data_IF_043129735276
#
_entry.id   IF_043129735276
#
_cell.length_a   1.000
_cell.length_b   1.000
_cell.length_c   1.000
_cell.angle_alpha   90.00
_cell.angle_beta   90.00
_cell.angle_gamma   90.00
#
_symmetry.space_group_name_H-M   'P 1'
#
loop_
_entity.id
_entity.type
_entity.pdbx_description
1 polymer ?
#
# COMPACT_ATOMS: atom_id res chain seq x y z
N UNK A 1 -13.61 3.00 10.84
CA UNK A 1 -13.65 2.08 10.66
C UNK A 1 -14.46 0.95 9.89
N UNK A 2 -14.93 0.21 8.92
CA UNK A 2 -16.14 -0.60 8.63
C UNK A 2 -15.43 -1.98 8.41
N UNK A 3 -15.08 -2.58 9.25
CA UNK A 3 -14.40 -3.67 8.93
C UNK A 3 -14.98 -5.25 8.52
N UNK A 4 -16.68 -4.95 8.72
CA UNK A 4 -17.43 -5.68 8.15
C UNK A 4 -17.49 -6.15 6.38
N UNK A 5 -17.42 -5.08 5.79
CA UNK A 5 -17.36 -5.16 4.61
C UNK A 5 -15.46 -4.86 4.32
N UNK A 6 -14.95 -4.26 4.59
CA UNK A 6 -13.38 -3.96 4.59
C UNK A 6 -12.21 -4.88 4.82
N UNK A 7 -11.30 -5.13 4.24
CA UNK A 7 -10.02 -5.88 5.38
C UNK A 7 -9.06 -4.71 5.35
N UNK A 8 -8.52 -4.65 7.05
CA UNK A 8 -7.58 -3.62 7.30
C UNK A 8 -6.34 -4.03 7.08
N UNK A 9 -5.49 -3.14 6.83
CA UNK A 9 -4.30 -3.49 6.18
C UNK A 9 -3.00 -2.84 6.40
N UNK A 10 -2.42 -3.13 7.15
CA UNK A 10 -1.15 -2.95 7.44
C UNK A 10 0.33 -3.13 6.55
N UNK A 11 0.64 -2.45 5.82
CA UNK A 11 1.69 -2.71 4.93
C UNK A 11 2.93 -1.69 5.09
N UNK A 12 4.24 -2.78 5.24
CA UNK A 12 5.41 -1.72 5.33
C UNK A 12 5.71 -1.70 4.20
N UNK A 13 6.25 -0.33 3.48
CA UNK A 13 7.10 -0.05 2.57
C UNK A 13 8.74 0.10 2.79
N UNK A 14 9.25 -0.69 3.02
CA UNK A 14 10.65 -0.76 3.42
C UNK A 14 12.00 0.25 2.51
N UNK A 15 11.36 0.34 1.11
CA UNK A 15 12.05 1.50 -0.02
C UNK A 15 13.37 1.04 -0.07
N UNK A 16 14.56 1.77 -0.32
CA UNK A 16 15.61 1.28 -0.30
C UNK A 16 16.64 1.03 0.32
N UNK A 17 16.12 0.27 1.59
CA UNK A 17 16.88 -0.09 2.78
C UNK A 17 17.16 -1.63 3.01
N UNK A 18 17.61 -2.15 3.90
CA UNK A 18 18.35 -3.42 4.32
C UNK A 18 18.65 -4.21 3.43
N UNK A 19 19.94 -4.87 3.53
CA UNK A 19 20.56 -6.20 2.67
C UNK A 19 19.45 -7.62 3.22
N UNK A 20 19.73 -8.44 2.09
CA UNK A 20 19.12 -9.89 2.60
C UNK A 20 19.89 -10.27 4.06
N UNK A 21 20.68 -9.87 4.59
CA UNK A 21 21.00 -10.16 5.87
C UNK A 21 20.47 -9.59 7.06
N UNK A 22 20.55 -8.16 6.96
CA UNK A 22 19.63 -7.37 7.61
C UNK A 22 17.84 -7.86 7.55
N UNK A 23 17.67 -8.39 6.29
CA UNK A 23 16.43 -8.79 6.39
C UNK A 23 16.33 -10.14 7.07
N UNK A 24 16.72 -11.00 7.19
CA UNK A 24 16.92 -12.14 7.56
C UNK A 24 16.40 -12.18 9.41
N UNK A 25 17.83 -10.80 10.03
CA UNK A 25 17.77 -10.28 11.24
C UNK A 25 16.50 -9.84 12.24
N UNK A 26 16.02 -8.96 10.72
CA UNK A 26 14.57 -8.41 10.95
C UNK A 26 12.95 -9.05 10.98
N UNK A 27 13.19 -10.29 10.47
CA UNK A 27 12.31 -11.30 10.13
C UNK A 27 12.81 -12.07 11.44
N UNK A 28 13.68 -12.30 11.51
CA UNK A 28 13.45 -12.98 12.95
C UNK A 28 13.24 -12.85 14.14
N UNK A 29 13.22 -11.25 14.61
CA UNK A 29 12.90 -10.90 15.46
C UNK A 29 11.13 -10.42 15.43
N UNK A 30 10.89 -10.01 14.16
CA UNK A 30 9.63 -10.02 13.92
C UNK A 30 8.92 -10.90 14.22
N UNK A 31 8.81 -12.31 13.85
CA UNK A 31 8.53 -13.60 14.10
C UNK A 31 8.33 -13.77 15.34
N UNK A 32 9.08 -12.92 16.06
CA UNK A 32 8.80 -13.52 18.00
C UNK A 32 8.16 -12.66 18.58
N UNK A 33 7.56 -11.40 18.31
CA UNK A 33 7.11 -10.20 18.57
C UNK A 33 5.65 -9.78 18.31
N UNK A 34 5.14 -10.80 16.99
CA UNK A 34 4.31 -9.94 15.95
C UNK A 34 2.83 -10.84 16.81
N UNK A 35 1.83 -10.15 16.85
CA UNK A 35 0.79 -10.26 18.19
C UNK A 35 -0.07 -11.46 17.33
N UNK A 36 -0.28 -12.12 17.89
CA UNK A 36 -1.82 -13.86 17.26
C UNK A 36 -2.52 -13.37 16.91
N UNK A 37 -3.34 -12.43 17.21
CA UNK A 37 -4.76 -12.14 16.95
C UNK A 37 -4.95 -11.58 15.21
N UNK A 38 -5.68 -11.42 14.69
CA UNK A 38 -6.01 -11.76 13.13
C UNK A 38 -6.82 -10.95 12.82
N UNK A 39 -6.97 -9.45 13.23
CA UNK A 39 -7.53 -7.88 13.38
C UNK A 39 -7.29 -7.06 11.97
N UNK A 40 -6.09 -7.67 11.24
CA UNK A 40 -5.30 -7.00 10.07
C UNK A 40 -4.77 -8.04 9.35
N UNK A 41 -4.71 -8.03 7.90
CA UNK A 41 -3.31 -8.21 6.94
C UNK A 41 -1.98 -7.37 7.07
N UNK A 42 -1.06 -8.07 7.32
CA UNK A 42 0.10 -7.60 7.42
C UNK A 42 0.87 -8.10 6.27
N UNK A 43 1.36 -7.08 5.39
CA UNK A 43 2.18 -6.88 4.32
C UNK A 43 3.87 -6.38 4.92
N UNK A 44 4.81 -6.90 4.18
CA UNK A 44 5.65 -6.14 4.28
C UNK A 44 6.47 -6.30 2.57
N UNK A 45 6.70 -4.84 2.09
CA UNK A 45 7.07 -4.60 0.79
C UNK A 45 8.46 -4.41 1.14
N UNK A 46 9.24 -5.54 0.59
CA UNK A 46 10.43 -5.15 0.45
C UNK A 46 11.24 -4.89 -0.80
N UNK A 47 12.70 -4.48 -0.90
CA UNK A 47 13.75 -4.37 -1.73
C UNK A 47 13.75 -6.21 -2.78
N UNK A 48 13.87 -5.79 -3.88
CA UNK A 48 13.84 -7.41 -4.69
C UNK A 48 15.00 -8.14 -4.32
N UNK A 49 16.03 -7.62 -4.07
CA UNK A 49 17.11 -8.44 -3.40
C UNK A 49 16.73 -9.35 -2.27
N UNK A 50 16.21 -8.76 -1.69
CA UNK A 50 15.61 -9.23 -0.03
C UNK A 50 14.44 -9.67 -0.17
N UNK A 51 13.83 -10.17 -0.92
CA UNK A 51 12.36 -10.69 -1.39
C UNK A 51 12.44 -12.21 -1.12
N UNK A 52 13.95 -13.37 -1.40
CA UNK A 52 13.65 -14.57 -1.30
C UNK A 52 14.24 -14.64 0.39
N UNK A 53 14.96 -13.89 0.96
CA UNK A 53 15.63 -14.04 2.20
C UNK A 53 14.12 -13.73 3.13
N UNK A 54 13.04 -12.80 2.74
CA UNK A 54 12.12 -12.44 3.72
C UNK A 54 10.69 -13.60 3.74
N UNK A 55 10.58 -14.31 2.44
CA UNK A 55 9.99 -15.09 2.45
C UNK A 55 10.15 -16.25 3.03
N UNK A 56 11.36 -16.67 2.91
CA UNK A 56 11.98 -17.79 3.56
C UNK A 56 11.91 -17.89 4.97
N UNK A 57 12.12 -17.09 5.52
CA UNK A 57 11.51 -16.07 7.02
C UNK A 57 10.28 -16.61 7.49
N UNK A 58 9.49 -16.22 6.58
CA UNK A 58 7.83 -15.52 6.98
C UNK A 58 6.76 -16.66 6.45
N UNK A 59 7.55 -17.97 5.31
CA UNK A 59 6.94 -19.05 5.28
C UNK A 59 6.20 -19.53 7.34
N UNK A 60 5.02 -20.24 7.09
CA UNK A 60 4.15 -20.75 8.36
C UNK A 60 3.77 -19.03 9.06
N UNK A 61 3.70 -18.15 8.42
CA UNK A 61 3.05 -16.46 9.27
C UNK A 61 1.80 -16.37 8.21
N UNK A 62 1.40 -15.22 9.09
CA UNK A 62 0.23 -15.01 8.42
C UNK A 62 0.85 -13.68 7.75
N UNK A 63 2.04 -13.42 7.44
CA UNK A 63 2.24 -11.89 6.74
C UNK A 63 2.66 -12.12 5.44
N UNK A 64 2.00 -11.13 4.81
CA UNK A 64 2.67 -11.25 3.15
C UNK A 64 3.42 -10.47 2.74
N UNK A 65 4.40 -11.02 1.55
CA UNK A 65 5.41 -10.36 1.21
C UNK A 65 5.39 -9.97 0.00
N UNK A 66 5.91 -8.68 -0.14
CA UNK A 66 5.41 -7.76 -1.31
C UNK A 66 6.52 -7.22 -1.79
N UNK A 67 6.82 -6.84 -3.22
CA UNK A 67 7.87 -5.97 -4.10
C UNK A 67 7.20 -4.63 -3.99
N UNK A 68 8.24 -3.82 -4.25
CA UNK A 68 7.87 -2.27 -4.10
C UNK A 68 7.63 -1.77 -5.66
N UNK A 69 8.20 -2.51 -6.46
CA UNK A 69 7.52 -2.31 -7.81
C UNK A 69 7.21 -3.30 -8.77
N UNK A 70 6.74 -3.24 -9.86
CA UNK A 70 7.22 -4.67 -11.01
C UNK A 70 7.23 -4.00 -12.60
N UNK A 71 7.48 -4.48 -13.46
CA UNK A 71 7.07 -3.92 -15.11
C UNK A 71 6.33 -4.40 -15.46
N UNK A 72 5.29 -3.83 -16.17
CA UNK A 72 4.03 -4.30 -16.78
C UNK A 72 3.99 -5.40 -17.96
N UNK A 73 5.28 -5.77 -18.20
CA UNK A 73 5.80 -6.58 -19.67
C UNK A 73 6.43 -7.86 -18.95
N UNK A 74 5.90 -8.92 -19.51
CA UNK A 74 5.99 -10.41 -18.63
C UNK A 74 7.32 -10.48 -19.17
N UNK A 75 8.26 -10.25 -20.18
CA UNK A 75 9.29 -10.59 -20.22
C UNK A 75 10.08 -9.53 -21.53
N UNK A 76 10.95 -9.36 -21.74
CA UNK A 76 11.48 -9.33 -23.05
C UNK A 76 12.87 -7.80 -22.10
N UNK A 77 13.25 -7.43 -23.65
CA UNK A 77 14.91 -6.65 -23.20
C UNK A 77 14.27 -5.19 -22.14
N UNK A 78 14.29 -5.30 -20.95
CA UNK A 78 14.26 -4.79 -20.34
C UNK A 78 14.98 -4.77 -18.82
N UNK A 79 16.64 -4.77 -19.13
CA UNK A 79 17.25 -4.98 -18.37
C UNK A 79 17.39 -4.37 -16.74
N UNK A 80 17.08 -5.25 -16.07
CA UNK A 80 17.50 -4.74 -14.39
C UNK A 80 15.96 -4.61 -14.26
N UNK A 81 14.90 -4.58 -14.76
CA UNK A 81 13.11 -4.70 -14.61
C UNK A 81 12.89 -6.48 -14.32
N UNK A 82 12.10 -6.30 -13.23
CA UNK A 82 11.43 -7.42 -12.89
C UNK A 82 9.69 -7.77 -13.09
N UNK A 83 9.46 -8.69 -13.80
CA UNK A 83 7.75 -8.92 -14.13
C UNK A 83 7.34 -9.45 -13.05
N UNK A 84 5.60 -9.17 -13.08
CA UNK A 84 5.06 -9.58 -11.92
C UNK A 84 5.26 -11.01 -11.94
N UNK A 85 5.29 -11.81 -12.85
CA UNK A 85 5.35 -13.67 -12.69
C UNK A 85 6.02 -14.17 -12.08
N UNK A 86 7.10 -13.23 -12.21
CA UNK A 86 8.81 -13.28 -11.48
C UNK A 86 8.45 -13.10 -9.85
N UNK A 87 7.80 -11.69 -9.60
CA UNK A 87 7.51 -12.02 -8.33
C UNK A 87 6.56 -12.68 -7.80
N UNK A 88 5.41 -13.41 -8.35
CA UNK A 88 4.42 -14.34 -7.69
C UNK A 88 5.78 -15.38 -7.52
N UNK A 89 6.38 -15.98 -8.59
CA UNK A 89 7.36 -17.14 -8.16
C UNK A 89 8.58 -17.20 -7.44
N UNK A 90 8.25 -15.84 -6.86
CA UNK A 90 9.28 -15.47 -5.96
C UNK A 90 8.52 -15.98 -4.62
N UNK A 91 7.02 -15.54 -4.37
CA UNK A 91 6.44 -15.63 -3.20
C UNK A 91 5.89 -14.60 -2.73
N UNK A 92 6.08 -13.65 -3.03
CA UNK A 92 5.63 -12.20 -3.35
C UNK A 92 3.40 -12.50 -3.27
N UNK A 93 3.23 -11.43 -2.79
CA UNK A 93 1.51 -11.58 -2.69
C UNK A 93 1.26 -9.99 -2.88
N UNK A 94 1.60 -9.45 -2.22
CA UNK A 94 1.52 -7.77 -2.55
C UNK A 94 2.33 -7.82 -3.58
N UNK A 95 2.18 -5.68 -4.37
CA UNK A 95 3.30 -5.04 -5.00
C UNK A 95 2.67 -3.68 -4.68
N UNK A 96 3.53 -2.46 -4.79
CA UNK A 96 3.54 -1.19 -4.34
C UNK A 96 4.02 -0.80 -5.93
N UNK A 97 2.70 0.04 -6.30
CA UNK A 97 2.56 0.56 -7.74
C UNK A 97 2.54 2.15 -8.00
N UNK A 98 2.99 2.76 -8.81
CA UNK A 98 3.02 4.49 -8.81
C UNK A 98 3.22 4.81 -7.25
N UNK A 99 4.32 4.49 -6.59
CA UNK A 99 4.47 5.48 -5.34
C UNK A 99 5.31 6.43 -5.77
N UNK A 100 4.95 7.34 -4.95
CA UNK A 100 5.52 9.52 -4.83
C UNK A 100 6.50 9.30 -5.95
N UNK A 101 7.49 8.66 -5.07
CA UNK A 101 8.95 8.30 -5.62
C UNK A 101 9.31 7.82 -6.73
N UNK A 102 8.15 6.92 -7.27
CA UNK A 102 8.31 6.60 -8.64
C UNK A 102 7.63 7.06 -9.66
N UNK A 103 7.00 8.00 -9.47
CA UNK A 103 6.17 9.06 -10.13
C UNK A 103 7.07 10.27 -10.51
N UNK A 104 8.13 10.80 -9.40
CA UNK A 104 9.50 11.31 -9.76
C UNK A 104 10.37 11.48 -10.29
N UNK A 105 10.21 10.17 -10.32
CA UNK A 105 11.45 9.22 -11.26
C UNK A 105 10.78 9.64 -12.93
N UNK A 106 9.57 9.43 -13.07
CA UNK A 106 8.69 9.69 -15.03
C UNK A 106 8.07 8.49 -15.16
N UNK A 107 7.55 7.96 -13.60
CA UNK A 107 6.51 6.93 -13.93
C UNK A 107 5.16 7.59 -14.09
N UNK A 108 4.68 7.58 -15.17
CA UNK A 108 3.28 7.61 -15.54
C UNK A 108 1.73 7.72 -15.62
N UNK A 109 0.59 7.90 -14.90
CA UNK A 109 -0.53 6.98 -14.48
C UNK A 109 -0.90 6.26 -15.24
N UNK A 110 -0.46 6.25 -17.09
CA UNK A 110 -0.42 4.83 -17.95
C UNK A 110 0.36 4.00 -17.66
N UNK A 111 1.25 4.39 -16.96
CA UNK A 111 2.74 2.52 -16.57
C UNK A 111 1.87 2.28 -15.55
N UNK A 112 1.58 3.16 -14.10
CA UNK A 112 0.77 2.81 -13.19
C UNK A 112 -0.73 1.49 -13.86
N UNK A 113 -1.53 1.67 -14.86
CA UNK A 113 -2.50 1.34 -14.73
C UNK A 113 -1.75 0.29 -15.53
N UNK A 114 -0.77 -0.05 -16.38
CA UNK A 114 -0.45 -0.88 -17.18
C UNK A 114 0.12 -1.92 -16.15
N UNK A 115 1.20 -1.52 -15.29
CA UNK A 115 1.61 -2.24 -14.05
C UNK A 115 0.33 -2.91 -13.29
N UNK A 116 -0.46 -2.45 -12.57
CA UNK A 116 -1.63 -2.96 -11.98
C UNK A 116 -2.63 -3.78 -12.82
N UNK A 117 -2.44 -4.34 -14.03
CA UNK A 117 -3.20 -4.85 -14.55
C UNK A 117 -2.28 -5.93 -14.99
N UNK A 118 -0.87 -6.05 -15.34
CA UNK A 118 -0.55 -6.85 -15.37
C UNK A 118 0.33 -8.07 -13.72
N UNK A 119 0.07 -7.09 -12.60
CA UNK A 119 0.19 -7.64 -11.10
C UNK A 119 -1.07 -8.48 -10.40
N UNK A 120 -2.76 -7.97 -11.69
CA UNK A 120 -3.79 -8.36 -11.21
C UNK A 120 -3.81 -9.72 -12.18
N UNK A 121 -3.51 -9.64 -13.19
CA UNK A 121 -3.59 -10.44 -14.49
C UNK A 121 -2.97 -12.29 -14.38
N UNK A 122 -1.49 -11.66 -12.81
CA UNK A 122 -0.57 -12.78 -12.42
C UNK A 122 -1.21 -13.11 -11.13
N UNK A 123 -2.43 -12.38 -10.25
CA UNK A 123 -2.94 -13.27 -8.98
C UNK A 123 -1.83 -12.55 -8.18
N UNK A 124 -0.88 -11.18 -8.52
CA UNK A 124 -0.90 -10.32 -7.08
C UNK A 124 -1.69 -9.33 -6.54
N UNK A 125 -1.77 -8.83 -5.43
CA UNK A 125 -2.36 -7.79 -4.60
C UNK A 125 -1.35 -6.64 -5.10
N UNK A 126 -2.02 -5.74 -5.84
CA UNK A 126 -1.56 -4.37 -6.25
C UNK A 126 -1.82 -3.62 -4.91
N UNK A 127 -1.06 -2.48 -4.45
CA UNK A 127 -1.10 -1.74 -3.65
C UNK A 127 -1.33 -0.12 -3.93
N UNK A 128 -2.26 -0.03 -5.38
CA UNK A 128 -1.67 1.12 -5.99
C UNK A 128 -1.66 3.03 -5.45
N UNK A 129 -0.72 3.31 -5.32
CA UNK A 129 -0.23 4.59 -4.84
C UNK A 129 -0.93 5.79 -5.50
N UNK A 130 -1.54 6.89 -5.26
CA UNK A 130 -2.51 8.26 -5.04
C UNK A 130 -1.47 9.07 -4.30
N UNK A 131 -1.46 10.28 -4.73
CA UNK A 131 -1.22 11.37 -4.05
C UNK A 131 -0.86 12.88 -4.74
N UNK A 132 -1.52 14.38 -4.10
CA UNK A 132 -1.06 14.91 -4.79
C UNK A 132 0.28 16.23 -4.40
N UNK A 133 0.92 16.97 -4.55
CA UNK A 133 1.36 17.64 -4.59
C UNK A 133 1.06 18.72 -3.49
N UNK A 134 1.96 19.45 -2.68
CA UNK A 134 2.09 20.87 -1.79
C UNK A 134 1.39 22.02 -2.68
N UNK A 135 1.90 22.11 -3.84
CA UNK A 135 1.44 22.97 -4.95
C UNK A 135 0.00 22.72 -5.43
N UNK A 136 -0.36 21.43 -5.58
CA UNK A 136 -1.81 20.90 -6.15
C UNK A 136 -3.02 20.91 -4.60
N UNK A 137 -2.21 20.93 -3.68
CA UNK A 137 -3.10 20.86 -2.43
C UNK A 137 -3.62 22.72 -2.12
N UNK A 138 -2.47 23.33 -2.43
CA UNK A 138 -2.41 24.37 -2.23
C UNK A 138 -3.58 25.49 -3.20
N UNK A 139 -2.98 25.10 -4.65
CA UNK A 139 -4.00 25.49 -5.34
C UNK A 139 -5.55 25.17 -5.27
N UNK A 140 -6.04 24.12 -4.49
CA UNK A 140 -7.12 23.99 -4.05
C UNK A 140 -7.77 22.63 -4.84
N UNK A 141 -6.83 21.88 -5.98
CA UNK A 141 -7.40 21.01 -6.88
C UNK A 141 -6.85 19.51 -6.40
N UNK A 142 -6.90 19.12 -5.04
CA UNK A 142 -6.32 17.84 -4.79
C UNK A 142 -7.89 16.78 -4.80
N UNK A 143 -8.74 17.05 -4.79
CA UNK A 143 -9.72 16.43 -5.44
C UNK A 143 -10.22 15.85 -7.52
N UNK A 144 -9.76 16.59 -7.87
CA UNK A 144 -9.57 16.36 -9.26
C UNK A 144 -8.02 15.64 -9.57
N UNK A 145 -7.41 15.97 -8.93
CA UNK A 145 -5.79 15.33 -9.40
C UNK A 145 -5.96 13.90 -8.58
N UNK A 146 -6.52 13.47 -7.82
CA UNK A 146 -6.79 12.17 -6.82
C UNK A 146 -7.43 11.58 -8.15
N UNK A 147 -9.44 12.02 -8.38
CA UNK A 147 -9.74 11.43 -9.19
C UNK A 147 -9.57 11.38 -10.26
N UNK A 148 -8.47 11.83 -11.33
CA UNK A 148 -7.56 12.18 -12.33
C UNK A 148 -6.82 10.60 -12.50
N UNK A 149 -6.03 10.64 -11.70
CA UNK A 149 -5.23 9.17 -10.75
C UNK A 149 -5.88 8.36 -11.00
N UNK A 150 -6.99 8.08 -9.84
CA UNK A 150 -7.87 6.97 -9.53
C UNK A 150 -8.35 6.33 -10.84
N UNK A 151 -8.93 7.67 -11.99
CA UNK A 151 -9.61 6.96 -13.24
C UNK A 151 -9.12 6.65 -13.98
N UNK A 152 -7.45 6.84 -14.13
CA UNK A 152 -6.72 6.53 -15.15
C UNK A 152 -5.90 5.12 -14.51
N UNK A 153 -5.42 5.45 -13.37
CA UNK A 153 -4.49 3.45 -13.12
C UNK A 153 -5.86 2.77 -12.90
N UNK A 154 -7.11 3.20 -13.00
CA UNK A 154 -8.38 1.55 -12.49
C UNK A 154 -8.77 1.49 -13.93
N UNK A 155 -8.54 2.20 -15.46
CA UNK A 155 -8.99 2.26 -16.75
C UNK A 155 -8.80 0.45 -16.87
N UNK A 156 -9.54 0.29 -17.88
CA UNK A 156 -9.94 -1.24 -18.03
C UNK A 156 -9.90 -2.48 -17.11
N UNK A 157 -10.18 -2.14 -15.84
CA UNK A 157 -9.95 -3.16 -14.60
C UNK A 157 -11.69 -3.74 -14.39
N UNK A 158 -11.86 -4.70 -14.47
CA UNK A 158 -13.18 -5.72 -14.23
C UNK A 158 -13.91 -5.61 -12.81
N UNK A 159 -14.74 -5.74 -12.51
CA UNK A 159 -15.31 -5.59 -10.97
C UNK A 159 -14.96 -6.43 -10.60
N UNK A 160 -14.13 -8.17 -10.88
CA UNK A 160 -14.00 -9.19 -10.85
C UNK A 160 -12.58 -9.12 -9.99
N UNK A 161 -11.36 -8.21 -10.55
CA UNK A 161 -10.20 -7.91 -10.54
C UNK A 161 -9.96 -6.85 -8.96
N UNK A 162 -10.98 -6.04 -9.30
CA UNK A 162 -10.67 -4.29 -8.49
C UNK A 162 -10.97 -5.14 -7.17
N UNK A 163 -11.65 -5.83 -6.68
CA UNK A 163 -12.06 -6.44 -5.23
C UNK A 163 -10.76 -6.75 -4.64
N UNK A 164 -9.67 -7.07 -5.27
CA UNK A 164 -8.10 -7.38 -5.11
C UNK A 164 -6.98 -6.65 -5.18
N UNK A 165 -7.11 -5.19 -5.30
CA UNK A 165 -6.65 -4.05 -5.18
C UNK A 165 -6.66 -3.06 -4.04
N UNK A 166 -5.69 -2.71 -3.45
CA UNK A 166 -5.77 -2.11 -2.42
C UNK A 166 -5.38 -0.70 -2.88
N UNK A 167 -6.20 0.72 -1.98
CA UNK A 167 -5.30 2.13 -2.75
C UNK A 167 -4.74 2.69 -1.45
N UNK A 168 -3.42 3.69 -1.99
CA UNK A 168 -2.89 3.95 -0.89
C UNK A 168 -2.90 5.64 -0.81
N UNK A 169 -3.62 6.36 -0.24
CA UNK A 169 -3.15 7.60 -0.41
C UNK A 169 -2.08 8.68 0.29
N UNK A 170 -1.15 9.05 -0.80
CA UNK A 170 0.07 9.37 -0.55
C UNK A 170 0.36 11.12 -0.33
N UNK A 171 -0.03 11.78 0.80
CA UNK A 171 -0.07 12.92 0.64
C UNK A 171 1.29 13.68 0.78
N UNK A 172 1.84 13.65 -0.64
CA UNK A 172 2.98 13.83 -1.04
C UNK A 172 3.51 14.90 -0.16
N UNK A 173 2.97 16.02 0.09
CA UNK A 173 3.66 17.35 0.59
C UNK A 173 4.21 16.67 2.30
N UNK A 174 3.13 15.78 2.56
CA UNK A 174 3.81 15.75 4.48
C UNK A 174 4.64 13.77 4.20
N UNK A 175 5.51 13.70 3.14
CA UNK A 175 6.08 12.17 2.84
C UNK A 175 7.51 13.06 3.72
N UNK A 176 8.60 12.61 4.39
CA UNK A 176 9.92 12.83 4.61
C UNK A 176 10.14 14.23 4.98
N UNK A 177 8.61 15.24 5.06
CA UNK A 177 8.96 16.59 5.38
C UNK A 177 9.05 16.92 7.16
N UNK A 178 8.86 16.09 7.50
CA UNK A 178 8.33 16.54 9.28
C UNK A 178 6.85 16.76 9.31
N UNK A 179 6.28 17.20 8.45
CA UNK A 179 4.75 17.35 7.99
C UNK A 179 4.37 16.67 8.38
N UNK A 180 2.75 16.10 9.14
CA UNK A 180 1.75 14.86 9.08
C UNK A 180 0.46 15.34 8.68
N UNK A 181 -0.45 14.82 8.01
CA UNK A 181 -1.28 15.07 7.90
C UNK A 181 -2.40 14.93 8.96
N UNK A 182 -3.22 15.56 9.60
CA UNK A 182 -4.10 15.46 10.61
C UNK A 182 -5.25 14.04 9.96
N UNK A 183 -5.64 13.20 11.33
CA UNK A 183 -6.87 12.32 10.79
C UNK A 183 -8.16 12.85 10.18
N UNK A 184 -8.51 14.11 9.98
CA UNK A 184 -9.28 14.27 9.30
C UNK A 184 -8.61 15.30 7.90
N UNK A 185 -8.03 15.48 8.02
CA UNK A 185 -6.93 15.76 6.74
C UNK A 185 -7.08 14.62 5.43
N UNK A 186 -6.43 13.42 6.06
CA UNK A 186 -6.62 12.34 5.86
C UNK A 186 -7.79 11.38 5.24
N UNK A 187 -8.63 11.76 6.46
CA UNK A 187 -10.37 11.20 6.49
C UNK A 187 -10.72 11.75 4.77
N UNK A 188 -10.68 12.93 4.61
CA UNK A 188 -11.17 14.13 3.90
C UNK A 188 -11.47 13.08 2.39
N UNK A 189 -9.79 13.07 2.11
CA UNK A 189 -9.32 12.54 0.69
C UNK A 189 -9.30 10.98 0.64
N UNK A 190 -9.12 10.26 1.61
CA UNK A 190 -9.82 8.98 1.61
C UNK A 190 -11.20 8.56 1.62
N UNK A 191 -12.02 9.55 2.20
CA UNK A 191 -13.64 9.06 1.54
C UNK A 191 -13.69 9.85 0.25
N UNK A 192 -13.23 11.20 -0.23
CA UNK A 192 -13.33 11.02 -1.55
C UNK A 192 -12.63 10.09 -2.58
N UNK A 193 -12.18 9.10 -2.63
CA UNK A 193 -11.80 8.36 -3.16
C UNK A 193 -12.53 7.27 -3.12
N UNK A 194 -13.08 6.76 -1.67
CA UNK A 194 -14.02 6.14 -1.94
C UNK A 194 -15.74 6.31 -2.77
N UNK A 195 -15.83 7.45 -3.02
CA UNK A 195 -16.48 8.40 -3.67
C UNK A 195 -16.36 7.72 -5.22
N UNK A 196 -15.59 8.18 -5.22
CA UNK A 196 -15.03 8.25 -6.55
C UNK A 196 -14.79 6.58 -7.24
N UNK A 197 -14.76 5.74 -6.31
CA UNK A 197 -14.87 4.23 -6.65
C UNK A 197 -16.29 3.88 -6.65
N UNK A 198 -17.36 4.86 -6.07
CA UNK A 198 -18.24 4.21 -5.95
C UNK A 198 -19.28 4.52 -7.43
N UNK A 199 -18.57 5.89 -8.17
CA UNK A 199 -19.31 6.66 -9.05
C UNK A 199 -18.32 5.43 -10.34
N UNK A 200 -17.38 4.86 -10.06
CA UNK A 200 -16.92 3.78 -10.80
C UNK A 200 -16.99 2.81 -11.45
N UNK A 201 -17.45 1.92 -10.12
CA UNK A 201 -17.81 0.38 -9.69
C UNK A 201 -19.23 0.35 -8.76
N UNK A 202 -19.68 1.05 -8.05
CA UNK A 202 -20.93 1.08 -7.76
C UNK A 202 -20.62 0.82 -5.83
N UNK A 203 -21.79 1.23 -5.18
CA UNK A 203 -21.72 1.09 -3.73
C UNK A 203 -21.04 -0.13 -3.32
N UNK A 204 -20.88 -1.33 -4.03
CA UNK A 204 -20.89 -3.00 -3.11
C UNK A 204 -19.16 -2.55 -3.29
N UNK A 205 -18.62 -2.83 -4.52
CA UNK A 205 -17.59 -2.24 -4.68
C UNK A 205 -16.42 -1.43 -3.74
N UNK A 206 -16.65 -0.21 -4.00
CA UNK A 206 -16.63 0.87 -3.36
C UNK A 206 -16.38 0.54 -1.32
N UNK A 207 -17.39 0.30 -0.76
CA UNK A 207 -17.53 -0.65 0.27
C UNK A 207 -16.42 -2.01 0.38
N UNK A 208 -16.04 -2.57 -0.21
CA UNK A 208 -15.40 -3.94 -0.16
C UNK A 208 -13.88 -3.68 -0.44
N UNK A 209 -13.62 -2.46 -1.38
CA UNK A 209 -11.68 -2.18 -1.46
C UNK A 209 -11.33 -1.17 -0.43
N UNK A 210 -10.04 -1.72 0.25
CA UNK A 210 -9.54 -1.16 1.32
C UNK A 210 -8.47 0.02 0.79
N UNK A 211 -8.68 1.20 1.38
CA UNK A 211 -8.38 2.84 1.30
C UNK A 211 -6.96 2.66 2.77
N UNK A 212 -6.14 2.98 2.10
CA UNK A 212 -4.48 3.06 3.23
C UNK A 212 -4.11 4.63 3.49
N UNK A 213 -3.86 4.92 4.77
CA UNK A 213 -3.30 6.10 4.68
C UNK A 213 -1.55 5.90 4.51
N UNK A 214 -1.04 6.13 3.47
CA UNK A 214 0.35 6.07 2.86
C UNK A 214 1.53 7.46 3.52
N UNK A 215 0.96 8.28 4.24
CA UNK A 215 1.49 9.39 4.62
C UNK A 215 2.48 9.25 6.02
N UNK A 216 3.02 9.91 6.60
CA UNK A 216 3.55 9.59 7.86
C UNK A 216 3.08 9.18 9.12
N UNK A 217 2.74 7.92 9.08
CA UNK A 217 1.91 7.13 10.22
C UNK A 217 2.89 6.77 10.86
N UNK A 218 3.14 6.36 11.81
CA UNK A 218 4.06 5.89 13.38
C UNK A 218 3.14 5.59 14.32
N UNK A 219 4.06 4.97 15.76
CA UNK A 219 3.45 4.20 16.67
C UNK A 219 2.18 5.12 17.78
N UNK A 220 2.57 6.62 16.99
CA UNK A 220 1.92 7.77 18.08
C UNK A 220 0.35 8.41 18.14
N UNK A 221 0.12 8.25 16.29
CA UNK A 221 -0.24 8.76 15.62
C UNK A 221 -1.69 7.77 14.78
N UNK A 222 -1.17 6.39 14.28
CA UNK A 222 -1.69 5.19 13.75
C UNK A 222 -2.83 4.99 14.60
N UNK A 223 -3.00 5.21 15.92
CA UNK A 223 -4.85 4.96 16.56
C UNK A 223 -5.33 5.61 16.13
N UNK A 224 -5.14 7.21 15.89
CA UNK A 224 -6.04 8.55 15.58
C UNK A 224 -6.59 8.30 14.03
N UNK A 225 -5.31 7.92 12.98
CA UNK A 225 -5.47 7.49 12.02
C UNK A 225 -6.58 6.99 11.33
N UNK A 226 -6.14 5.28 12.32
CA UNK A 226 -7.28 4.21 12.09
C UNK A 226 -8.27 4.06 12.17
N UNK A 227 -8.89 5.08 13.36
CA UNK A 227 -9.73 5.41 14.06
C UNK A 227 -10.99 5.67 12.99
N UNK A 228 -10.20 6.57 12.06
CA UNK A 228 -11.34 7.25 10.53
C UNK A 228 -12.05 6.17 9.62
N UNK A 229 -13.22 6.60 9.34
CA UNK A 229 -14.18 5.93 8.68
C UNK A 229 -13.54 4.94 7.38
N UNK A 230 -13.01 5.82 6.95
CA UNK A 230 -12.77 5.31 5.38
C UNK A 230 -10.80 5.21 4.94
N UNK A 231 -10.42 5.25 6.40
CA UNK A 231 -9.20 4.61 6.92
C UNK A 231 -8.81 3.31 7.00
N UNK A 232 -8.83 2.50 6.27
CA UNK A 232 -8.95 1.02 6.50
C UNK A 232 -7.42 0.09 6.83
N UNK A 233 -6.12 1.25 6.91
CA UNK A 233 -4.86 0.58 7.42
C UNK A 233 -3.71 1.69 6.82
N UNK A 234 -2.89 1.28 6.65
CA UNK A 234 -1.53 2.13 6.49
C UNK A 234 -0.41 1.91 5.83
N UNK A 235 0.10 2.32 4.53
CA UNK A 235 2.00 1.97 3.93
C UNK A 235 2.26 2.82 4.67
N UNK A 236 3.36 2.17 5.66
CA UNK A 236 4.21 2.64 6.61
C UNK A 236 5.25 2.73 5.82
N UNK A 237 6.38 3.69 5.72
CA UNK A 237 7.63 3.55 5.59
C UNK A 237 8.67 3.66 6.98
N UNK A 238 9.54 4.59 7.46
CA UNK A 238 10.12 4.34 8.33
C UNK A 238 9.86 3.56 9.68
N UNK A 239 8.96 3.73 9.80
CA UNK A 239 8.70 3.08 10.99
C UNK A 239 8.29 1.34 11.04
N UNK A 240 8.29 0.64 9.69
CA UNK A 240 8.14 -0.34 9.68
C UNK A 240 9.57 -1.14 9.35
N UNK A 241 10.74 0.09 9.05
CA UNK A 241 12.21 -0.62 9.27
C UNK A 241 12.50 -1.49 10.78
N UNK A 242 11.49 -0.85 11.92
CA UNK A 242 11.88 -1.30 13.21
C UNK A 242 11.49 -1.99 13.81
N UNK A 243 10.97 -3.18 14.26
CA UNK A 243 10.04 -4.44 13.97
C UNK A 243 9.30 -4.07 15.45
N UNK A 244 9.62 -3.33 16.74
CA UNK A 244 8.55 -2.91 17.90
C UNK A 244 7.43 -1.78 17.58
N UNK A 245 8.17 -1.20 16.29
CA UNK A 245 7.22 0.25 15.85
C UNK A 245 6.09 -0.05 15.40
N UNK A 246 6.57 -1.07 14.30
CA UNK A 246 5.75 -1.69 13.41
C UNK A 246 4.50 -2.35 14.00
N UNK A 247 4.98 -3.66 15.39
CA UNK A 247 3.91 -4.08 15.71
C UNK A 247 3.01 -3.26 16.28
N UNK A 248 3.46 -2.09 17.34
CA UNK A 248 2.92 -1.18 17.78
C UNK A 248 1.72 -0.60 16.86
N UNK A 249 1.70 -0.33 15.74
CA UNK A 249 1.08 0.35 14.44
C UNK A 249 0.33 -1.20 14.15
N UNK A 250 0.37 -2.50 14.11
CA UNK A 250 -0.29 -3.32 13.99
C UNK A 250 -1.13 -3.47 15.00
N UNK A 251 -0.88 -3.61 16.40
CA UNK A 251 -1.69 -3.17 17.48
C UNK A 251 -2.86 -2.28 17.38
N UNK A 252 -2.64 -0.96 17.34
CA UNK A 252 -3.35 0.42 16.80
C UNK A 252 -4.66 -0.24 15.70
N UNK A 253 -4.26 -0.91 14.93
CA UNK A 253 -5.18 -1.54 13.78
C UNK A 253 -6.60 -2.63 14.47
N UNK A 254 -6.17 -2.62 15.66
CA UNK A 254 -6.85 -3.55 16.51
C UNK A 254 -8.34 -2.61 17.22
N UNK A 255 -8.85 -1.82 16.01
CA UNK A 255 -10.15 -1.15 17.01
C UNK A 255 -11.52 -2.02 17.10
N UNK A 256 -12.78 -1.04 17.73
CA UNK A 256 -13.82 -1.43 17.24
C UNK A 256 -14.39 -1.52 15.72
N UNK A 257 -14.99 -2.07 15.69
CA UNK A 257 -15.81 -1.66 14.30
C UNK A 257 -17.07 -1.00 14.13
N UNK A 258 -17.22 -0.05 13.84
CA UNK A 258 -18.05 1.32 13.36
C UNK A 258 -19.23 0.74 12.75
#
# INVERSE_FOLDING_TARGET
>A
MNRKYRKTVIAGNWKMNKTPTETKAFMTEFKTIMPKGRWCDVALCVPAVCIPAAVRAMRETRVGIGAENCNANASGAYTGEIAANMLLDAGCKYVILGHSERRAMGETNADVNAKVLAALDNGLIPIMCVGESLEQREAGITEEWITMQIKTGLASIGEDKIRKLIIAYEPIWAIGTGKTATPEQAEEVCENIRAVIRKLYGAKVARAISILYGGSMNEKNAYDLLAQPDIDGGLIGGASLVPEKFVKIIEAANQPTI
#
